data_IF_421199004109
#
_entry.id   IF_421199004109
#
_cell.length_a   1.000
_cell.length_b   1.000
_cell.length_c   1.000
_cell.angle_alpha   90.00
_cell.angle_beta   90.00
_cell.angle_gamma   90.00
#
_symmetry.space_group_name_H-M   'P 1'
#
loop_
_entity.id
_entity.type
_entity.pdbx_description
1 polymer ?
#
# COMPACT_ATOMS: atom_id res chain seq x y z
N UNK A 1 15.22 -1.95 1.57
CA UNK A 1 14.13 -1.02 1.52
C UNK A 1 13.82 -1.57 2.41
N UNK A 2 13.38 -0.34 2.96
CA UNK A 2 11.99 0.55 3.98
C UNK A 2 10.73 0.74 3.67
N UNK A 3 9.54 -0.79 3.67
CA UNK A 3 8.37 -0.09 3.54
C UNK A 3 7.31 0.05 5.28
N UNK A 4 7.27 1.25 4.58
CA UNK A 4 6.05 1.85 5.74
C UNK A 4 4.44 1.86 5.21
N UNK A 5 4.31 0.92 5.41
CA UNK A 5 2.68 0.21 5.10
C UNK A 5 1.43 0.91 6.15
N UNK A 6 0.61 1.90 6.09
CA UNK A 6 -0.13 2.37 6.92
C UNK A 6 -1.13 3.49 6.18
N UNK A 7 -2.36 3.04 6.95
CA UNK A 7 -3.70 4.30 6.85
C UNK A 7 -4.33 3.19 5.52
N UNK A 8 -6.04 3.79 5.89
CA UNK A 8 -6.59 3.71 4.66
C UNK A 8 -7.33 4.60 4.13
N UNK A 9 -7.87 4.86 3.08
CA UNK A 9 -8.76 5.67 2.56
C UNK A 9 -9.78 5.61 1.70
N UNK A 10 -11.01 6.25 1.68
CA UNK A 10 -11.56 5.64 1.06
C UNK A 10 -11.51 5.65 -0.64
N UNK A 11 -12.36 4.93 -1.19
CA UNK A 11 -11.94 5.16 -2.66
C UNK A 11 -13.68 5.78 -3.25
N UNK A 12 -14.47 5.97 -2.50
CA UNK A 12 -15.43 6.91 -3.09
C UNK A 12 -15.25 8.38 -3.55
N UNK A 13 -15.38 8.55 -4.91
CA UNK A 13 -14.52 9.96 -5.47
C UNK A 13 -15.25 11.18 -4.60
N UNK A 14 -16.31 10.87 -4.14
CA UNK A 14 -17.29 12.37 -3.06
C UNK A 14 -17.06 12.35 -2.13
N UNK A 15 -16.31 11.23 -1.27
CA UNK A 15 -15.87 11.18 0.41
C UNK A 15 -14.16 11.30 0.63
N UNK A 16 -13.76 11.81 1.66
CA UNK A 16 -12.52 12.46 1.84
C UNK A 16 -12.48 11.91 3.11
N UNK A 17 -12.80 10.09 3.68
CA UNK A 17 -12.68 10.05 4.66
C UNK A 17 -11.30 9.11 4.14
N UNK A 18 -10.17 9.66 5.14
CA UNK A 18 -8.48 8.53 5.37
C UNK A 18 -8.81 8.66 6.95
N UNK A 19 -7.90 7.77 7.41
CA UNK A 19 -7.19 7.48 8.79
C UNK A 19 -5.66 6.82 8.57
N UNK A 20 -5.23 7.55 9.15
CA UNK A 20 -3.28 7.09 8.80
C UNK A 20 -3.23 6.40 10.33
N UNK A 21 -4.01 6.56 10.90
CA UNK A 21 -3.71 5.43 12.16
C UNK A 21 -3.60 3.97 12.37
N UNK A 22 -4.67 3.17 11.53
CA UNK A 22 -5.28 1.83 11.13
C UNK A 22 -3.25 0.99 10.44
N UNK A 23 -2.55 0.31 10.80
CA UNK A 23 -1.81 -0.18 10.69
C UNK A 23 -2.03 -1.58 9.70
N UNK A 24 -0.80 -2.06 8.97
CA UNK A 24 -1.38 -3.40 8.54
C UNK A 24 -1.48 -4.36 8.97
N UNK A 25 -1.00 -4.90 10.26
CA UNK A 25 -1.90 -5.85 10.69
C UNK A 25 -3.68 -6.09 11.11
N UNK A 26 -3.67 -4.69 10.63
CA UNK A 26 -5.49 -4.59 11.19
C UNK A 26 -6.02 -4.62 9.79
N UNK A 27 -5.15 -4.64 8.58
CA UNK A 27 -6.51 -4.14 7.39
C UNK A 27 -7.38 -5.59 7.33
N UNK A 28 -6.89 -7.09 6.99
CA UNK A 28 -7.93 -7.76 7.18
C UNK A 28 -8.97 -7.65 7.69
N UNK A 29 -9.04 -6.49 9.14
CA UNK A 29 -10.25 -6.37 9.92
C UNK A 29 -10.96 -5.22 9.21
N UNK A 30 -10.80 -4.96 8.60
CA UNK A 30 -10.92 -3.52 7.58
C UNK A 30 -11.93 -3.84 6.05
N UNK A 31 -11.41 -5.20 6.31
CA UNK A 31 -11.68 -5.61 4.59
C UNK A 31 -13.63 -5.43 4.45
N UNK A 32 -14.34 -5.00 3.49
CA UNK A 32 -15.90 -4.92 3.14
C UNK A 32 -16.10 -3.74 4.69
N UNK A 33 -15.64 -3.51 5.35
CA UNK A 33 -15.76 -2.48 6.58
C UNK A 33 -16.54 -1.31 5.93
N UNK A 34 -17.58 -0.79 6.55
CA UNK A 34 -18.49 0.36 5.87
C UNK A 34 -17.66 1.74 6.33
N UNK A 35 -17.18 2.68 5.38
CA UNK A 35 -16.74 3.81 5.26
C UNK A 35 -17.70 4.41 6.11
N UNK A 36 -16.79 5.25 7.35
CA UNK A 36 -17.94 5.70 8.48
C UNK A 36 -18.54 7.56 7.79
N UNK A 37 -18.09 7.78 6.89
CA UNK A 37 -18.85 8.75 6.37
C UNK A 37 -19.78 8.56 4.94
N UNK A 38 -20.07 7.59 4.24
CA UNK A 38 -20.50 7.31 3.02
C UNK A 38 -20.72 5.22 2.78
N UNK A 39 -20.53 4.84 3.99
CA UNK A 39 -20.73 3.63 3.87
C UNK A 39 -20.36 2.48 3.08
N UNK A 40 -19.45 3.48 2.16
CA UNK A 40 -18.90 2.53 0.98
C UNK A 40 -17.87 1.84 1.23
N UNK A 41 -17.20 0.22 0.87
CA UNK A 41 -16.36 -0.49 1.61
C UNK A 41 -15.09 0.21 1.70
N UNK A 42 -14.18 0.23 2.64
CA UNK A 42 -13.14 1.14 2.75
C UNK A 42 -12.08 0.21 2.51
N UNK A 43 -12.01 -1.31 2.49
CA UNK A 43 -10.76 -1.95 1.66
C UNK A 43 -11.30 -2.79 1.35
N UNK A 44 -11.63 -3.51 -0.57
CA UNK A 44 -11.60 -4.47 -0.82
C UNK A 44 -11.23 -5.19 -0.55
N UNK A 45 -11.37 -6.76 -0.46
CA UNK A 45 -10.69 -7.96 -0.97
C UNK A 45 -9.62 -7.55 -2.08
N UNK A 46 -10.21 -7.40 -3.15
CA UNK A 46 -8.77 -7.54 -3.84
C UNK A 46 -7.66 -6.55 -3.67
N UNK A 47 -8.17 -4.87 -3.24
CA UNK A 47 -6.41 -4.07 -2.74
C UNK A 47 -5.99 -4.96 -1.71
N UNK A 48 -6.62 -5.56 -0.50
CA UNK A 48 -5.64 -6.35 0.23
C UNK A 48 -4.91 -6.98 0.06
N UNK A 49 -5.92 -8.25 -1.28
CA UNK A 49 -4.78 -9.41 -1.88
C UNK A 49 -3.54 -8.61 -2.18
N UNK A 50 -3.45 -7.87 -3.51
CA UNK A 50 -2.82 -7.04 -4.29
C UNK A 50 -1.69 -6.66 -3.02
N UNK A 51 -2.28 -5.90 -2.16
CA UNK A 51 -0.95 -5.53 -1.06
C UNK A 51 -0.18 -6.20 -0.44
N UNK A 52 -1.17 -7.44 -0.16
CA UNK A 52 0.02 -8.84 0.41
C UNK A 52 1.21 -9.12 -0.40
N UNK A 53 0.82 -9.06 -2.04
CA UNK A 53 1.41 -9.43 -2.93
C UNK A 53 2.82 -8.67 -2.58
N UNK A 54 2.34 -7.25 -2.45
CA UNK A 54 3.70 -6.19 -2.76
C UNK A 54 4.83 -6.54 -1.37
N UNK A 55 4.08 -6.50 -0.47
CA UNK A 55 4.85 -6.92 1.02
C UNK A 55 5.39 -8.42 0.73
N UNK A 56 4.86 -9.47 0.28
CA UNK A 56 5.98 -10.97 -0.27
C UNK A 56 6.61 -10.18 -1.27
N UNK A 57 6.63 -9.98 -1.80
CA UNK A 57 7.48 -9.54 -3.02
C UNK A 57 8.60 -8.97 -2.36
N UNK A 58 8.39 -7.92 -1.30
CA UNK A 58 9.69 -7.09 -0.74
C UNK A 58 10.43 -7.81 0.21
N UNK A 59 10.05 -8.61 1.27
CA UNK A 59 10.52 -10.07 1.70
C UNK A 59 11.18 -10.66 0.67
N UNK A 60 10.74 -11.31 -0.15
CA UNK A 60 11.35 -12.34 -0.92
C UNK A 60 12.78 -11.69 -1.47
N UNK A 61 12.24 -10.23 -1.53
CA UNK A 61 13.98 -9.63 -2.16
C UNK A 61 14.52 -9.76 -1.17
N UNK A 62 14.33 -8.93 -0.15
CA UNK A 62 15.21 -9.13 1.28
C UNK A 62 15.87 -10.67 1.49
N UNK A 63 15.20 -11.63 1.27
CA UNK A 63 15.66 -12.81 1.37
C UNK A 63 16.45 -13.33 0.80
N UNK A 64 16.09 -13.06 -1.07
CA UNK A 64 17.21 -12.94 -1.98
C UNK A 64 18.77 -12.27 -2.07
N UNK A 65 18.86 -11.07 -1.46
CA UNK A 65 20.02 -10.03 -1.29
C UNK A 65 19.94 -9.05 -2.15
N UNK A 66 18.40 -8.94 -3.07
CA UNK A 66 18.24 -8.32 -3.50
C UNK A 66 17.97 -6.40 -3.20
N UNK A 67 17.88 -6.17 -2.07
CA UNK A 67 17.28 -5.06 -1.36
C UNK A 67 18.61 -4.68 -0.71
N UNK A 68 19.94 -5.23 -0.98
CA UNK A 68 21.15 -5.18 -0.19
C UNK A 68 22.12 -4.03 -1.23
N UNK A 69 22.94 -3.31 -0.80
CA UNK A 69 23.55 -1.98 -1.78
C UNK A 69 24.49 -2.43 -2.81
N UNK A 70 24.54 -3.32 -3.58
CA UNK A 70 25.66 -3.57 -4.24
C UNK A 70 25.60 -3.35 -5.59
N UNK A 71 24.34 -2.47 -5.92
CA UNK A 71 23.97 -1.39 -7.22
C UNK A 71 24.35 -0.18 -6.95
N UNK A 72 25.80 -0.02 -7.23
CA UNK A 72 26.47 1.10 -6.93
C UNK A 72 25.76 2.66 -8.08
N UNK A 73 24.36 3.04 -7.18
CA UNK A 73 23.74 4.47 -7.89
C UNK A 73 23.26 4.94 -6.30
N UNK A 74 24.05 5.92 -5.58
CA UNK A 74 23.20 6.43 -4.40
C UNK A 74 21.45 6.86 -4.72
N UNK A 75 21.26 6.73 -6.11
CA UNK A 75 19.33 7.02 -5.78
C UNK A 75 18.34 6.73 -5.22
N UNK A 76 17.66 7.35 -4.15
CA UNK A 76 16.62 6.34 -3.57
C UNK A 76 15.58 7.07 -4.03
N UNK A 77 14.54 5.91 -4.33
CA UNK A 77 13.49 6.51 -5.00
C UNK A 77 12.18 6.21 -4.14
N UNK A 78 11.45 7.01 -3.81
CA UNK A 78 9.97 6.94 -3.04
C UNK A 78 9.01 6.57 -4.01
N UNK A 79 8.49 5.44 -3.97
CA UNK A 79 7.34 4.56 -4.56
C UNK A 79 6.05 4.94 -4.04
N UNK A 80 5.30 5.41 -4.50
CA UNK A 80 3.77 5.78 -3.99
C UNK A 80 2.64 4.96 -4.54
N UNK A 81 2.27 3.50 -3.85
CA UNK A 81 1.31 2.36 -4.62
C UNK A 81 -0.38 3.33 -3.64
N UNK A 82 -1.23 2.93 -4.93
CA UNK A 82 -2.20 3.49 -5.09
C UNK A 82 -3.38 2.71 -5.53
N UNK A 83 -4.46 2.15 -4.90
CA UNK A 83 -5.10 1.46 -5.04
C UNK A 83 -6.66 2.33 -4.55
N UNK A 84 -7.94 1.81 -5.82
CA UNK A 84 -9.07 2.30 -5.22
C UNK A 84 -10.50 1.24 -5.69
N UNK A 85 -9.67 0.00 -4.93
CA UNK A 85 -10.91 -1.07 -4.91
C UNK A 85 -10.94 -2.09 -6.39
N UNK A 86 -10.20 -1.98 -7.14
CA UNK A 86 -9.97 -2.96 -8.41
C UNK A 86 -9.08 -3.92 -8.21
N UNK A 87 -8.03 -3.97 -7.15
CA UNK A 87 -7.21 -4.48 -7.13
C UNK A 87 -5.67 -4.57 -8.13
N UNK A 88 -6.12 -3.41 -8.81
CA UNK A 88 -4.68 -3.24 -10.43
C UNK A 88 -4.12 -1.80 -9.25
N UNK A 89 -2.83 -1.70 -8.86
CA UNK A 89 -2.42 -0.81 -8.65
C UNK A 89 -1.70 0.28 -9.06
N UNK A 90 -1.79 1.43 -9.12
CA UNK A 90 -1.32 3.11 -9.71
C UNK A 90 -0.15 2.91 -9.26
N UNK A 91 1.37 2.80 -9.83
CA UNK A 91 2.77 3.18 -9.43
C UNK A 91 2.57 4.91 -9.84
N UNK A 92 3.48 5.55 -8.74
CA UNK A 92 3.66 6.92 -8.84
C UNK A 92 5.30 7.01 -8.42
N UNK A 93 6.51 6.61 -9.13
CA UNK A 93 8.08 6.61 -8.70
C UNK A 93 8.77 7.80 -8.70
N UNK A 94 9.20 9.08 -7.75
CA UNK A 94 9.90 9.76 -7.79
C UNK A 94 11.33 9.65 -7.49
N UNK A 95 12.11 9.64 -7.83
CA UNK A 95 13.71 9.98 -7.71
C UNK A 95 13.48 10.95 -6.13
N UNK A 96 14.32 10.25 -5.45
CA UNK A 96 14.78 11.46 -3.89
C UNK A 96 15.96 11.71 -3.89
N UNK A 97 16.55 12.83 -3.26
CA UNK A 97 18.34 13.08 -3.04
C UNK A 97 18.51 12.80 -1.75
#
# INVERSE_FOLDING_TARGET
MELNVYGLKCDNPVCDYQDNSIKLEQYEDYINYPCPKCSAPLLTQADYDTTMVIIQAEKSAEELGLSDNNLNHGEKFKLRVELDGSGVPKFDMKQVE
#
